data_IF_747159129306
#
_entry.id   IF_747159129306
#
_cell.length_a   1.000
_cell.length_b   1.000
_cell.length_c   1.000
_cell.angle_alpha   90.00
_cell.angle_beta   90.00
_cell.angle_gamma   90.00
#
_symmetry.space_group_name_H-M   'P 1'
#
loop_
_entity.id
_entity.type
_entity.pdbx_description
1 polymer ?
#
# COMPACT_ATOMS: atom_id res chain seq x y z
N UNK A 1 -7.51 13.14 -19.39
CA UNK A 1 -7.36 11.82 -18.78
C UNK A 1 -8.72 10.91 -18.55
N UNK A 2 -8.33 9.53 -19.08
CA UNK A 2 -9.73 8.67 -19.44
C UNK A 2 -10.40 8.13 -18.16
N UNK A 3 -11.59 7.70 -17.95
CA UNK A 3 -12.16 7.42 -16.63
C UNK A 3 -11.19 6.41 -16.46
N UNK A 4 -10.67 5.31 -17.27
CA UNK A 4 -9.76 4.22 -16.49
C UNK A 4 -8.62 4.87 -15.88
N UNK A 5 -7.87 5.48 -16.55
CA UNK A 5 -7.26 6.24 -15.87
C UNK A 5 -7.13 6.85 -14.42
N UNK A 6 -8.43 7.51 -14.80
CA UNK A 6 -8.64 7.82 -13.09
C UNK A 6 -9.14 6.88 -12.18
N UNK A 7 -9.84 6.15 -12.19
CA UNK A 7 -9.96 4.61 -11.21
C UNK A 7 -9.11 4.08 -11.22
N UNK A 8 -7.56 3.80 -11.88
CA UNK A 8 -6.54 3.37 -11.42
C UNK A 8 -5.72 3.66 -10.57
N UNK A 9 -5.77 5.36 -11.04
CA UNK A 9 -4.95 6.03 -9.58
C UNK A 9 -5.65 6.22 -8.37
N UNK A 10 -6.97 5.99 -8.44
CA UNK A 10 -8.02 6.19 -6.89
C UNK A 10 -7.52 4.48 -6.14
N UNK A 11 -7.45 3.57 -7.32
CA UNK A 11 -6.96 2.49 -6.74
C UNK A 11 -6.34 2.31 -5.97
N UNK A 12 -5.02 2.75 -6.69
CA UNK A 12 -3.37 2.96 -6.66
C UNK A 12 -3.17 3.15 -5.05
N UNK A 13 -3.84 5.02 -5.01
CA UNK A 13 -3.70 5.93 -3.91
C UNK A 13 -4.49 5.47 -2.77
N UNK A 14 -5.51 4.35 -3.08
CA UNK A 14 -6.62 3.89 -1.47
C UNK A 14 -5.56 2.41 -0.85
N UNK A 15 -4.88 1.53 -1.77
CA UNK A 15 -4.09 0.81 -1.82
C UNK A 15 -2.67 1.02 -0.72
N UNK A 16 -1.91 2.03 -0.99
CA UNK A 16 -0.31 2.66 -1.13
C UNK A 16 -1.22 3.35 0.39
N UNK A 17 -2.41 4.00 0.70
CA UNK A 17 -2.57 4.46 1.81
C UNK A 17 -3.16 3.44 3.04
N UNK A 18 -3.25 2.43 2.48
CA UNK A 18 -3.98 1.54 3.37
C UNK A 18 -3.02 0.82 3.87
N UNK A 19 -1.92 0.44 3.00
CA UNK A 19 -0.91 -0.18 2.98
C UNK A 19 0.10 0.74 4.48
N UNK A 20 0.53 1.63 3.78
CA UNK A 20 1.18 2.88 5.13
C UNK A 20 0.28 2.51 6.41
N UNK A 21 -1.17 2.83 6.79
CA UNK A 21 -1.54 2.75 8.13
C UNK A 21 -1.46 1.34 8.27
N UNK A 22 -1.82 0.26 7.86
CA UNK A 22 -0.69 -1.04 8.13
C UNK A 22 0.29 -1.55 8.56
N UNK A 23 1.32 -0.58 8.34
CA UNK A 23 3.17 -0.43 7.80
C UNK A 23 2.89 0.13 9.58
N UNK A 24 2.71 1.22 10.14
CA UNK A 24 2.54 2.13 10.87
C UNK A 24 1.97 1.83 12.03
N UNK A 25 0.76 0.81 11.97
CA UNK A 25 0.22 0.06 13.08
C UNK A 25 0.84 -1.10 13.57
N UNK A 26 1.43 -1.46 12.07
CA UNK A 26 2.62 -2.72 12.84
C UNK A 26 3.36 -2.29 13.64
N UNK A 27 4.31 -1.26 12.88
CA UNK A 27 5.41 -0.92 13.87
C UNK A 27 5.15 0.06 15.14
N UNK A 28 3.97 0.92 15.09
CA UNK A 28 3.61 1.05 16.41
C UNK A 28 3.37 -0.15 17.62
N UNK A 29 2.61 -1.12 16.88
CA UNK A 29 2.27 -2.20 17.99
C UNK A 29 3.89 -3.48 18.47
N UNK A 30 4.78 -2.98 17.55
CA UNK A 30 6.02 -3.80 17.57
C UNK A 30 6.26 -2.99 18.71
N UNK A 31 6.82 -1.51 19.01
CA UNK A 31 7.30 -0.70 19.85
C UNK A 31 6.33 -1.06 21.32
N UNK A 32 5.22 -1.41 21.36
CA UNK A 32 4.74 -1.18 22.56
C UNK A 32 4.50 -2.52 23.28
N UNK A 33 4.56 -3.12 22.69
CA UNK A 33 4.43 -4.90 23.01
C UNK A 33 5.33 -5.16 23.05
N UNK A 34 7.08 -4.74 23.12
CA UNK A 34 8.07 -5.75 23.19
C UNK A 34 8.15 -6.51 24.75
N UNK A 35 7.29 -6.34 25.68
CA UNK A 35 7.23 -7.23 27.12
C UNK A 35 6.16 -8.27 26.75
N UNK A 36 5.31 -8.23 25.34
CA UNK A 36 4.61 -9.47 25.83
C UNK A 36 4.10 -10.23 24.50
N UNK A 37 5.14 -10.86 24.18
CA UNK A 37 5.01 -11.45 22.59
C UNK A 37 3.69 -12.59 21.82
N UNK A 38 2.93 -12.91 22.99
CA UNK A 38 1.87 -13.51 22.69
C UNK A 38 0.38 -12.36 22.76
N UNK A 39 0.56 -11.10 22.66
CA UNK A 39 -0.53 -10.10 22.37
C UNK A 39 -0.07 -9.47 20.81
N UNK A 40 0.77 -10.23 20.04
CA UNK A 40 1.49 -9.28 18.78
C UNK A 40 1.44 -10.11 17.47
N UNK A 41 0.61 -10.76 17.52
CA UNK A 41 0.08 -11.71 16.65
C UNK A 41 -0.10 -10.87 15.11
N UNK A 42 -1.11 -9.72 15.64
CA UNK A 42 -1.54 -8.82 14.45
C UNK A 42 -0.65 -7.75 14.18
N UNK A 43 0.29 -7.08 14.92
CA UNK A 43 1.67 -6.48 14.36
C UNK A 43 2.99 -7.31 13.66
N UNK A 44 2.81 -8.65 13.83
CA UNK A 44 3.03 -9.62 12.87
C UNK A 44 3.16 -9.67 11.49
N UNK A 45 1.51 -9.68 11.62
CA UNK A 45 0.99 -9.86 10.33
C UNK A 45 0.79 -8.19 9.10
N UNK A 46 0.17 -7.12 10.46
CA UNK A 46 0.86 -5.97 9.62
C UNK A 46 2.12 -5.90 8.89
N UNK A 47 3.36 -6.08 9.64
CA UNK A 47 4.32 -5.78 9.06
C UNK A 47 4.97 -7.19 8.08
N UNK A 48 4.44 -8.24 8.20
CA UNK A 48 3.93 -9.35 6.84
C UNK A 48 3.42 -8.58 5.75
N UNK A 49 1.99 -8.42 6.07
CA UNK A 49 1.44 -7.67 4.64
C UNK A 49 1.39 -6.46 3.89
N UNK A 50 1.74 -5.56 4.99
CA UNK A 50 2.17 -4.03 4.76
C UNK A 50 3.01 -3.76 3.70
N UNK A 51 4.12 -4.46 3.37
CA UNK A 51 5.01 -4.24 2.23
C UNK A 51 4.19 -4.98 1.03
N UNK A 52 3.47 -6.29 1.01
CA UNK A 52 2.23 -6.55 -0.19
C UNK A 52 1.77 -6.06 -0.41
N UNK A 53 0.89 -5.40 -0.11
CA UNK A 53 0.16 -3.97 -0.09
C UNK A 53 0.42 -2.77 -0.47
N UNK A 54 1.17 -2.01 -0.24
CA UNK A 54 2.11 -1.14 -0.45
C UNK A 54 2.91 -1.66 -1.97
N UNK A 55 3.30 -2.19 -2.21
CA UNK A 55 3.79 -3.17 -3.13
C UNK A 55 2.76 -2.97 -4.64
N UNK A 56 1.44 -3.73 -4.37
CA UNK A 56 0.41 -4.07 -5.12
C UNK A 56 0.02 -2.13 -5.64
N UNK A 57 0.28 -1.58 -4.95
CA UNK A 57 -0.64 -0.30 -5.13
C UNK A 57 0.33 0.48 -6.24
N UNK A 58 1.56 0.05 -5.94
CA UNK A 58 2.83 0.83 -6.10
C UNK A 58 2.91 0.44 -8.01
N UNK A 59 2.91 -0.68 -8.22
CA UNK A 59 2.42 -2.11 -9.42
C UNK A 59 1.04 -1.16 -9.97
N UNK A 60 -0.29 -0.38 -9.54
CA UNK A 60 -1.02 0.12 -10.25
C UNK A 60 -0.75 1.40 -10.42
N UNK A 61 0.49 1.97 -9.54
CA UNK A 61 0.44 3.43 -9.62
C UNK A 61 1.47 3.62 -11.00
N UNK A 62 2.93 2.42 -11.13
CA UNK A 62 3.32 2.38 -12.66
C UNK A 62 2.44 1.83 -13.47
N UNK A 63 1.46 0.92 -13.85
CA UNK A 63 0.44 1.04 -14.70
C UNK A 63 0.03 2.16 -14.81
N UNK A 64 -0.75 3.29 -14.43
CA UNK A 64 -1.38 4.57 -14.43
C UNK A 64 -0.48 5.31 -15.19
N UNK A 65 0.85 5.15 -14.72
CA UNK A 65 1.95 6.14 -15.30
C UNK A 65 2.47 5.85 -16.53
N UNK A 66 2.18 4.85 -16.67
CA UNK A 66 2.78 4.43 -18.04
C UNK A 66 2.11 3.97 -19.28
N UNK A 67 0.29 3.93 -18.84
CA UNK A 67 -0.67 4.60 -19.68
C UNK A 67 -0.90 5.82 -19.66
N UNK A 68 -0.67 6.69 -19.18
CA UNK A 68 -0.74 7.97 -19.36
C UNK A 68 0.42 8.69 -20.37
N UNK A 69 1.71 8.15 -19.63
CA UNK A 69 2.94 9.03 -20.73
C UNK A 69 2.92 7.81 -22.31
N UNK A 70 2.50 7.09 -22.62
CA UNK A 70 2.23 6.33 -23.93
C UNK A 70 1.08 7.10 -24.69
N UNK A 71 -0.30 7.32 -23.94
CA UNK A 71 -0.92 8.49 -24.46
C UNK A 71 -0.53 9.45 -24.83
N UNK A 72 0.24 9.97 -24.15
CA UNK A 72 0.92 11.36 -24.37
C UNK A 72 1.93 11.78 -25.46
N UNK A 73 2.73 10.11 -25.41
CA UNK A 73 3.29 10.20 -26.92
C UNK A 73 2.19 10.02 -28.13
N UNK A 74 1.41 9.41 -28.06
CA UNK A 74 0.73 9.24 -29.47
C UNK A 74 -0.02 10.33 -29.42
#
# INVERSE_FOLDING_TARGET
>A
MTTVTKRLTVVAVLLITVGAILLSVGALGFEKTSDQPDANIGAGFALLAGPYVVGLGLVFALSAGLTHWTTRRR
#
